data_IF_336419656971
#
_entry.id   IF_336419656971
#
_cell.length_a   1.000
_cell.length_b   1.000
_cell.length_c   1.000
_cell.angle_alpha   90.00
_cell.angle_beta   90.00
_cell.angle_gamma   90.00
#
_symmetry.space_group_name_H-M   'P 1'
#
loop_
_entity.id
_entity.type
_entity.pdbx_description
1 polymer ?
#
# COMPACT_ATOMS: atom_id res chain seq x y z
N UNK A 1 -15.80 -0.23 -7.67
CA UNK A 1 -14.84 -0.57 -7.05
C UNK A 1 -15.59 -0.55 -5.24
N UNK A 2 -15.90 -1.45 -5.06
CA UNK A 2 -16.65 -2.01 -3.59
C UNK A 2 -15.77 -1.10 -2.26
N UNK A 3 -15.76 -0.16 -1.70
CA UNK A 3 -14.81 0.09 -0.66
C UNK A 3 -14.89 -1.14 0.44
N UNK A 4 -13.95 -1.43 0.86
CA UNK A 4 -13.21 -2.77 1.84
C UNK A 4 -14.10 -2.48 3.32
N UNK A 5 -14.26 -3.49 3.89
CA UNK A 5 -14.53 -3.51 5.25
C UNK A 5 -13.92 -4.04 6.09
N UNK A 6 -13.46 -3.50 6.96
CA UNK A 6 -12.98 -3.90 8.52
C UNK A 6 -13.46 -5.05 9.56
N UNK A 7 -12.82 -5.52 10.19
CA UNK A 7 -13.36 -6.79 11.03
C UNK A 7 -14.69 -6.41 11.63
N UNK A 8 -15.04 -5.35 11.57
CA UNK A 8 -16.09 -4.51 12.10
C UNK A 8 -17.45 -4.55 11.37
N UNK A 9 -16.90 -4.82 10.08
CA UNK A 9 -17.82 -4.85 9.11
C UNK A 9 -18.40 -3.42 8.44
N UNK A 10 -17.23 -2.21 8.85
CA UNK A 10 -17.09 -0.95 8.84
C UNK A 10 -16.68 -0.49 7.37
N UNK A 11 -16.41 0.53 6.64
CA UNK A 11 -16.11 0.94 5.57
C UNK A 11 -14.59 0.76 5.99
N UNK A 12 -13.48 1.14 4.88
CA UNK A 12 -12.11 1.50 5.36
C UNK A 12 -12.00 2.40 4.75
N UNK A 13 -10.96 3.37 5.32
CA UNK A 13 -10.72 4.84 4.90
C UNK A 13 -9.51 4.20 3.46
N UNK A 14 -9.67 4.96 2.27
CA UNK A 14 -8.78 5.01 1.51
C UNK A 14 -7.89 5.82 1.88
N UNK A 15 -6.46 5.46 2.04
CA UNK A 15 -5.17 5.85 2.70
C UNK A 15 -4.54 6.58 1.29
N UNK A 16 -4.34 5.74 0.21
CA UNK A 16 -3.53 6.58 -0.99
C UNK A 16 -4.15 5.51 -2.34
N UNK A 17 -4.35 6.10 -2.92
CA UNK A 17 -4.33 6.16 -4.70
C UNK A 17 -3.11 5.89 -5.50
N UNK A 18 -2.48 5.26 -5.74
CA UNK A 18 -1.24 5.34 -6.78
C UNK A 18 -1.15 4.56 -8.37
N UNK A 19 -1.46 5.59 -9.43
CA UNK A 19 -1.49 5.28 -10.78
C UNK A 19 -0.24 4.38 -10.77
N UNK A 20 0.03 3.46 -11.52
CA UNK A 20 1.77 3.15 -11.49
C UNK A 20 2.05 3.60 -12.88
N UNK A 21 1.22 4.08 -13.60
CA UNK A 21 1.98 4.82 -15.07
C UNK A 21 2.70 6.05 -14.53
N UNK A 22 1.87 6.99 -13.91
CA UNK A 22 2.16 8.36 -13.53
C UNK A 22 3.27 8.09 -12.52
N UNK A 23 4.14 6.79 -11.96
CA UNK A 23 4.88 6.60 -10.98
C UNK A 23 6.00 6.57 -11.84
N UNK A 24 5.56 5.51 -12.58
CA UNK A 24 6.91 4.67 -13.53
C UNK A 24 7.35 6.09 -14.56
N UNK A 25 6.77 6.99 -14.80
CA UNK A 25 7.26 8.23 -15.80
C UNK A 25 7.80 9.61 -14.46
N UNK A 26 7.68 9.20 -13.44
CA UNK A 26 8.07 10.25 -12.18
C UNK A 26 9.36 9.40 -11.56
N UNK A 27 9.82 8.25 -12.20
CA UNK A 27 10.88 7.66 -11.33
C UNK A 27 11.52 6.34 -12.77
N UNK A 28 12.16 7.85 -13.36
CA UNK A 28 12.87 7.48 -14.89
C UNK A 28 14.32 6.50 -14.38
N UNK A 29 14.43 6.65 -13.59
CA UNK A 29 15.96 5.97 -12.99
C UNK A 29 15.54 4.64 -11.71
N UNK A 30 14.22 4.28 -12.07
CA UNK A 30 14.26 3.03 -11.24
C UNK A 30 15.09 1.35 -12.40
N UNK A 31 16.25 1.31 -11.30
CA UNK A 31 17.15 -0.05 -11.86
C UNK A 31 16.29 -0.95 -12.24
N UNK A 32 16.20 -1.31 -13.66
CA UNK A 32 15.40 -2.27 -13.92
C UNK A 32 14.15 -2.11 -13.62
N UNK A 33 13.05 -2.64 -14.72
CA UNK A 33 11.90 -3.26 -14.39
C UNK A 33 12.14 -4.29 -13.26
N UNK A 34 12.56 -4.50 -12.38
CA UNK A 34 12.07 -5.34 -11.41
C UNK A 34 10.64 -5.86 -11.61
N UNK A 35 10.56 -6.82 -12.55
CA UNK A 35 9.51 -7.94 -12.99
C UNK A 35 8.06 -7.99 -12.04
N UNK A 36 7.85 -7.02 -11.24
CA UNK A 36 6.95 -8.01 -9.73
C UNK A 36 5.74 -6.48 -9.88
N UNK A 37 6.13 -5.84 -10.31
CA UNK A 37 5.25 -4.38 -10.77
C UNK A 37 4.81 -4.68 -11.67
N UNK A 38 3.20 -4.40 -11.45
CA UNK A 38 2.44 -4.03 -12.99
C UNK A 38 2.54 -2.81 -13.73
N UNK A 39 3.03 -2.67 -15.01
CA UNK A 39 3.69 -2.04 -15.91
C UNK A 39 1.69 -1.21 -15.76
N UNK A 40 1.31 -1.05 -15.20
CA UNK A 40 -0.18 -0.39 -15.25
C UNK A 40 -1.12 -0.43 -14.40
N UNK A 41 -2.10 0.55 -14.10
CA UNK A 41 -2.98 0.07 -12.93
C UNK A 41 -2.87 1.33 -11.94
N UNK A 42 -3.97 0.89 -10.95
CA UNK A 42 -4.03 1.96 -9.62
C UNK A 42 -4.15 0.85 -8.58
N UNK A 43 -2.85 1.18 -7.95
CA UNK A 43 -2.59 0.33 -6.56
C UNK A 43 -3.78 1.28 -5.19
N UNK A 44 -4.58 0.73 -4.81
CA UNK A 44 -5.53 1.63 -3.86
C UNK A 44 -4.90 1.11 -2.51
N UNK A 45 -4.88 1.59 -1.32
CA UNK A 45 -4.68 1.06 -0.06
C UNK A 45 -5.33 1.73 0.83
N UNK A 46 -6.30 0.24 1.55
CA UNK A 46 -7.64 1.07 2.68
C UNK A 46 -7.22 0.98 3.88
N UNK A 47 -7.32 1.55 4.75
CA UNK A 47 -7.05 1.20 6.37
C UNK A 47 -8.57 1.28 7.04
N UNK A 48 -8.05 0.07 8.11
CA UNK A 48 -9.66 0.21 9.15
C UNK A 48 -9.58 1.99 9.93
N UNK A 49 -10.47 2.33 9.99
CA UNK A 49 -10.70 3.54 11.20
C UNK A 49 -9.83 3.05 12.71
N UNK A 50 -9.44 1.98 13.24
CA UNK A 50 -8.87 1.76 14.43
C UNK A 50 -7.31 1.01 13.80
N UNK A 51 -6.94 1.69 12.55
CA UNK A 51 -5.62 0.90 12.30
C UNK A 51 -4.65 1.34 13.57
N UNK A 52 -4.59 2.49 14.51
CA UNK A 52 -3.72 2.60 15.77
C UNK A 52 -4.11 1.52 16.66
N UNK A 53 -4.79 0.79 16.54
CA UNK A 53 -4.97 -0.05 17.74
C UNK A 53 -4.82 -1.70 17.49
N UNK A 54 -4.26 -1.53 15.79
CA UNK A 54 -3.87 -2.94 14.99
C UNK A 54 -2.73 -3.33 15.38
N UNK A 55 -2.79 -4.35 15.33
CA UNK A 55 -0.57 -5.13 15.91
C UNK A 55 -0.58 -5.33 13.90
N UNK A 56 0.48 -5.19 13.62
CA UNK A 56 1.19 -5.26 12.79
C UNK A 56 0.45 -6.74 11.91
N UNK A 57 0.73 -7.81 12.79
CA UNK A 57 -0.19 -9.07 12.04
C UNK A 57 -1.67 -8.90 11.68
N UNK A 58 -2.61 -7.99 11.43
CA UNK A 58 -3.90 -7.86 11.63
C UNK A 58 -3.91 -7.75 10.81
N UNK A 59 -4.27 -8.44 9.51
CA UNK A 59 -4.68 -8.69 8.28
C UNK A 59 -5.81 -8.33 7.77
N UNK A 60 -6.91 -8.13 8.52
CA UNK A 60 -8.01 -7.52 8.56
C UNK A 60 -8.30 -5.65 8.89
N UNK A 61 -6.77 -5.17 9.02
CA UNK A 61 -6.76 -3.82 9.66
C UNK A 61 -6.43 -3.17 8.15
N UNK A 62 -5.91 -3.54 7.24
CA UNK A 62 -5.68 -2.88 6.04
C UNK A 62 -6.32 -3.49 4.69
N UNK A 63 -5.93 -3.28 3.64
CA UNK A 63 -6.56 -3.87 2.39
C UNK A 63 -5.60 -2.99 0.99
N UNK A 64 -4.63 -3.73 0.34
CA UNK A 64 -3.95 -3.25 -0.92
C UNK A 64 -4.77 -4.22 -1.93
N UNK A 65 -4.97 -3.28 -3.14
CA UNK A 65 -6.02 -3.52 -3.89
C UNK A 65 -5.30 -3.28 -5.31
N UNK A 66 -5.26 -4.10 -6.45
CA UNK A 66 -4.58 -3.51 -7.37
C UNK A 66 -5.29 -3.29 -8.43
N UNK A 67 -5.74 -2.88 -9.52
CA UNK A 67 -6.68 -2.68 -10.55
C UNK A 67 -6.13 -2.40 -11.54
N UNK A 68 -6.34 -3.51 -12.92
CA UNK A 68 -5.76 -3.38 -14.29
C UNK A 68 -6.38 -2.47 -14.48
N UNK A 69 -5.96 -1.08 -15.01
CA UNK A 69 -6.20 -0.21 -16.64
C UNK A 69 -6.83 -0.56 -17.51
N UNK A 70 -7.96 -0.88 -17.64
CA UNK A 70 -8.79 -0.25 -18.49
C UNK A 70 -10.17 0.77 -17.94
N UNK A 71 -10.27 0.62 -17.04
CA UNK A 71 -11.51 1.93 -15.82
C UNK A 71 -10.63 3.00 -15.94
N UNK A 72 -11.46 4.27 -17.29
CA UNK A 72 -11.90 5.59 -17.16
C UNK A 72 -12.31 5.48 -15.75
N UNK A 73 -12.02 6.72 -14.65
CA UNK A 73 -12.35 7.01 -13.77
C UNK A 73 -13.86 7.20 -13.50
N UNK A 74 -14.55 6.61 -12.55
CA UNK A 74 -16.10 6.25 -12.12
C UNK A 74 -16.57 7.97 -13.48
N UNK A 75 -17.29 7.63 -14.41
CA UNK A 75 -18.07 8.38 -14.88
C UNK A 75 -19.58 8.65 -14.16
N UNK A 76 -19.78 9.41 -13.16
CA UNK A 76 -21.11 9.33 -12.43
C UNK A 76 -21.60 10.21 -13.70
N UNK A 77 -22.93 9.43 -14.22
CA UNK A 77 -23.56 10.50 -14.89
C UNK A 77 -24.60 10.40 -14.15
N UNK A 78 -24.60 12.27 -14.29
CA UNK A 78 -26.10 13.17 -13.82
C UNK A 78 -27.47 12.73 -14.82
N UNK A 79 -28.24 12.38 -14.32
CA UNK A 79 -29.22 12.17 -14.92
C UNK A 79 -30.12 14.20 -15.26
N UNK A 80 -30.48 14.22 -16.19
CA UNK A 80 -31.23 15.36 -16.48
C UNK A 80 -30.59 16.80 -17.40
N UNK A 81 -31.15 17.19 -18.11
CA UNK A 81 -31.10 18.15 -19.57
C UNK A 81 -31.17 19.39 -19.13
N UNK A 82 -30.17 20.27 -19.52
CA UNK A 82 -30.49 21.16 -20.42
C UNK A 82 -28.88 22.41 -21.13
N UNK A 83 -29.20 22.11 -22.72
CA UNK A 83 -28.76 23.28 -23.82
C UNK A 83 -27.76 24.49 -23.22
N UNK A 84 -26.52 24.09 -24.03
CA UNK A 84 -25.65 25.06 -24.22
C UNK A 84 -24.31 25.90 -23.52
N UNK A 85 -23.63 24.89 -23.53
CA UNK A 85 -21.46 25.39 -23.72
C UNK A 85 -21.03 26.60 -22.40
N UNK A 86 -20.42 26.09 -22.55
CA UNK A 86 -19.16 26.81 -21.30
C UNK A 86 -19.60 26.88 -19.67
N UNK A 87 -19.68 25.86 -19.05
CA UNK A 87 -19.69 25.80 -17.79
C UNK A 87 -17.81 25.46 -17.56
N UNK A 88 -17.49 26.27 -16.82
CA UNK A 88 -15.77 26.38 -15.86
C UNK A 88 -16.60 25.78 -14.44
N UNK A 89 -16.53 24.70 -14.60
CA UNK A 89 -16.41 23.71 -12.80
C UNK A 89 -15.21 23.09 -12.78
N UNK A 90 -15.18 22.39 -11.91
CA UNK A 90 -13.72 21.98 -10.83
C UNK A 90 -13.30 20.91 -11.47
N UNK A 91 -11.90 20.99 -11.88
CA UNK A 91 -10.98 19.56 -11.36
C UNK A 91 -11.06 18.97 -10.49
N UNK A 92 -11.56 17.36 -10.15
CA UNK A 92 -11.57 16.80 -8.91
C UNK A 92 -10.26 16.85 -8.99
N UNK A 93 -9.96 17.83 -7.48
CA UNK A 93 -8.29 17.51 -6.63
C UNK A 93 -8.65 16.30 -6.25
N UNK A 94 -7.44 15.04 -6.73
CA UNK A 94 -7.02 14.12 -5.65
C UNK A 94 -6.89 14.58 -4.45
N UNK A 95 -7.56 14.80 -3.54
CA UNK A 95 -6.76 15.35 -2.03
C UNK A 95 -5.85 14.10 -1.92
N UNK A 96 -4.99 14.62 -2.63
CA UNK A 96 -3.30 14.15 -1.80
C UNK A 96 -3.06 14.79 -0.35
N UNK A 97 -3.66 14.46 0.63
CA UNK A 97 -3.22 14.51 2.04
C UNK A 97 -2.05 13.70 2.44
N UNK A 98 -1.13 13.05 1.42
CA UNK A 98 -0.30 12.72 1.18
C UNK A 98 1.38 13.49 0.78
N UNK A 99 1.62 13.63 2.10
CA UNK A 99 2.80 14.90 1.75
C UNK A 99 3.96 14.23 0.81
N UNK A 100 3.92 13.06 0.80
CA UNK A 100 5.28 12.55 -0.18
C UNK A 100 5.04 10.84 0.32
N UNK A 101 4.58 10.66 -1.42
CA UNK A 101 4.61 9.63 -2.37
C UNK A 101 5.67 8.85 -2.69
N UNK A 102 6.25 7.98 -2.50
CA UNK A 102 8.14 7.43 -3.26
C UNK A 102 7.75 5.78 -3.65
N UNK A 103 7.86 5.42 -4.56
CA UNK A 103 8.54 4.05 -4.91
C UNK A 103 10.22 4.50 -4.82
N UNK A 104 10.74 3.74 -4.28
CA UNK A 104 12.37 4.14 -3.89
C UNK A 104 12.53 2.67 -3.26
N UNK A 105 13.96 2.64 -3.42
CA UNK A 105 15.21 1.77 -3.05
C UNK A 105 15.26 1.38 -1.47
N UNK A 106 15.43 0.18 -0.55
CA UNK A 106 14.99 -0.15 0.87
C UNK A 106 16.09 1.03 1.02
N UNK A 107 15.68 2.15 1.52
CA UNK A 107 15.98 3.19 1.58
C UNK A 107 15.72 3.92 3.61
N UNK A 108 14.63 3.62 3.41
CA UNK A 108 14.15 3.89 5.03
C UNK A 108 14.89 3.46 5.82
N UNK A 109 15.14 4.30 7.00
CA UNK A 109 16.10 3.26 7.98
C UNK A 109 15.29 2.42 8.57
N UNK A 110 13.97 1.79 8.59
CA UNK A 110 13.77 0.74 9.50
C UNK A 110 13.33 -0.05 8.40
N UNK A 111 13.92 0.02 7.00
CA UNK A 111 13.49 -1.04 6.32
C UNK A 111 13.63 -2.82 6.92
N UNK A 112 15.14 -3.09 7.27
CA UNK A 112 15.47 -3.89 7.80
C UNK A 112 14.05 -4.62 9.22
N UNK A 113 13.82 -3.97 9.82
CA UNK A 113 12.89 -4.03 10.87
C UNK A 113 11.45 -4.32 9.67
N UNK A 114 10.98 -3.75 9.32
CA UNK A 114 9.97 -3.60 8.06
C UNK A 114 9.60 -5.14 7.76
N UNK A 115 10.94 -5.74 7.16
CA UNK A 115 11.23 -7.06 6.13
C UNK A 115 10.61 -7.89 7.51
N UNK A 116 11.36 -8.11 8.91
CA UNK A 116 11.14 -8.94 10.11
C UNK A 116 9.56 -8.83 10.13
N UNK A 117 8.77 -7.41 10.46
CA UNK A 117 7.88 -7.16 11.15
C UNK A 117 6.86 -8.44 9.89
N UNK A 118 7.00 -8.12 8.05
CA UNK A 118 6.15 -8.94 7.59
C UNK A 118 6.44 -10.32 7.46
N UNK A 119 8.13 -10.95 7.88
CA UNK A 119 7.82 -12.43 8.36
C UNK A 119 7.52 -12.86 8.94
N UNK A 120 7.61 -12.06 10.44
CA UNK A 120 6.61 -12.59 11.50
C UNK A 120 5.40 -12.32 11.36
N UNK A 121 4.86 -11.17 10.85
CA UNK A 121 3.31 -11.06 10.58
C UNK A 121 2.36 -11.96 9.37
N UNK A 122 3.22 -12.61 8.27
CA UNK A 122 2.70 -13.18 7.49
C UNK A 122 2.72 -15.19 8.15
N UNK A 123 3.15 -14.94 9.06
CA UNK A 123 2.95 -16.38 9.79
C UNK A 123 2.56 -16.03 10.69
N UNK A 124 1.42 -15.17 11.56
CA UNK A 124 0.21 -14.84 12.69
C UNK A 124 1.19 -14.46 13.70
N UNK A 125 2.46 -14.44 13.58
CA UNK A 125 3.13 -14.01 14.98
C UNK A 125 3.34 -12.46 14.79
N UNK A 126 3.29 -11.75 16.06
CA UNK A 126 3.48 -10.15 16.35
C UNK A 126 5.09 -9.89 17.04
N UNK A 127 5.69 -9.25 16.10
CA UNK A 127 7.09 -9.29 15.95
C UNK A 127 7.01 -8.62 17.44
N UNK A 128 8.14 -8.72 17.92
CA UNK A 128 8.69 -7.69 18.93
C UNK A 128 10.57 -8.01 19.30
N UNK A 129 11.23 -7.41 19.42
CA UNK A 129 12.43 -7.73 19.46
C UNK A 129 13.33 -8.74 20.80
N UNK A 130 12.66 -9.25 21.25
CA UNK A 130 13.33 -10.38 22.02
C UNK A 130 12.86 -11.97 21.27
N UNK A 131 11.37 -12.06 20.44
CA UNK A 131 10.90 -13.15 19.51
C UNK A 131 12.46 -12.91 18.42
N UNK A 132 12.75 -11.56 17.97
CA UNK A 132 13.99 -11.69 16.77
C UNK A 132 14.77 -12.49 17.12
N UNK A 133 15.51 -11.95 18.96
CA UNK A 133 16.35 -12.69 19.13
C UNK A 133 16.36 -14.26 19.77
N UNK A 134 15.58 -14.30 19.53
CA UNK A 134 15.22 -16.09 19.97
C UNK A 134 15.43 -16.89 19.02
N UNK A 135 16.22 -17.69 18.98
CA UNK A 135 17.02 -18.99 17.99
C UNK A 135 15.52 -19.82 17.70
N UNK A 136 14.45 -19.79 18.46
CA UNK A 136 13.03 -20.61 18.02
C UNK A 136 12.30 -19.94 16.42
N UNK A 137 12.76 -18.25 16.18
CA UNK A 137 12.16 -17.42 15.37
C UNK A 137 12.99 -17.36 14.05
N UNK A 138 14.06 -17.81 14.68
CA UNK A 138 15.81 -17.50 13.26
C UNK A 138 15.34 -17.61 12.45
N UNK A 139 14.11 -18.83 11.78
CA UNK A 139 13.98 -19.26 10.40
C UNK A 139 12.83 -17.64 9.98
N UNK A 140 12.30 -16.40 10.67
CA UNK A 140 11.57 -16.12 10.05
C UNK A 140 12.38 -14.77 9.80
N UNK A 141 13.70 -14.65 10.79
CA UNK A 141 14.69 -13.20 10.22
C UNK A 141 15.30 -13.73 9.21
N UNK A 142 15.68 -15.24 8.80
CA UNK A 142 16.23 -15.98 7.48
C UNK A 142 15.48 -15.55 6.45
N UNK A 143 13.79 -15.20 6.69
CA UNK A 143 13.02 -15.03 5.26
C UNK A 143 12.79 -13.70 5.40
N UNK A 144 13.11 -12.49 6.01
CA UNK A 144 13.46 -10.86 5.94
C UNK A 144 13.59 -10.55 4.63
N UNK A 145 14.57 -11.32 4.44
CA UNK A 145 15.12 -10.44 2.84
C UNK A 145 14.65 -10.86 1.41
N UNK A 146 13.37 -12.00 2.08
CA UNK A 146 12.62 -12.42 0.79
C UNK A 146 11.02 -10.82 0.51
N UNK A 147 10.94 -10.52 1.79
CA UNK A 147 10.36 -8.82 1.91
C UNK A 147 10.74 -7.58 0.60
N UNK A 148 10.40 -7.14 -0.23
CA UNK A 148 10.64 -5.81 -0.45
C UNK A 148 9.81 -4.88 -0.94
N UNK A 149 10.26 -3.72 0.00
CA UNK A 149 9.38 -2.34 -0.42
C UNK A 149 9.03 -2.22 -1.78
N UNK A 150 7.71 -1.77 -1.76
CA UNK A 150 6.69 -2.25 -3.09
C UNK A 150 6.65 -0.28 -2.98
N UNK A 151 5.90 0.08 -1.71
CA UNK A 151 5.94 1.93 -1.66
C UNK A 151 5.81 2.27 -0.48
N UNK A 152 6.38 3.52 -0.66
CA UNK A 152 6.37 4.27 0.93
C UNK A 152 5.41 5.74 0.50
N UNK A 153 4.03 5.01 1.66
CA UNK A 153 3.67 6.34 1.96
C UNK A 153 3.87 7.04 3.09
N UNK A 154 3.79 8.41 2.80
CA UNK A 154 4.11 9.56 4.08
C UNK A 154 3.45 10.26 4.39
N UNK A 155 2.52 10.44 6.07
CA UNK A 155 2.04 11.35 6.36
C UNK A 155 2.84 12.14 7.54
N UNK A 156 2.33 13.41 8.20
CA UNK A 156 2.81 13.91 8.99
C UNK A 156 3.66 13.02 9.74
N UNK A 157 2.95 12.33 10.47
CA UNK A 157 3.23 11.24 11.87
C UNK A 157 3.27 10.28 11.46
N UNK A 158 3.65 9.60 10.37
CA UNK A 158 3.56 8.10 10.10
C UNK A 158 4.34 7.92 8.62
N UNK A 159 4.44 7.00 8.81
CA UNK A 159 5.61 6.30 7.63
C UNK A 159 4.48 5.05 7.36
N UNK A 160 4.04 4.78 6.17
CA UNK A 160 3.37 3.51 6.05
C UNK A 160 4.52 3.00 4.74
N UNK A 161 4.75 1.52 5.29
CA UNK A 161 5.64 0.65 3.97
C UNK A 161 4.43 -0.40 3.49
N UNK A 162 4.56 -0.36 2.33
CA UNK A 162 4.05 -1.55 1.66
C UNK A 162 5.06 -2.57 1.05
N UNK A 163 4.89 -3.73 1.48
CA UNK A 163 6.31 -4.31 0.97
C UNK A 163 5.70 -5.82 0.67
N UNK A 164 6.31 -6.34 -0.62
CA UNK A 164 5.51 -7.69 -1.14
C UNK A 164 6.29 -8.32 -0.99
N UNK A 165 6.14 -9.92 -0.98
CA UNK A 165 6.97 -11.04 -1.16
C UNK A 165 7.29 -11.30 -2.39
N UNK A 166 8.88 -11.93 -2.34
CA UNK A 166 9.48 -12.15 -3.55
C UNK A 166 8.71 -13.66 -4.28
N UNK A 167 8.16 -15.11 -3.37
CA UNK A 167 6.95 -15.46 -4.24
C UNK A 167 5.86 -15.16 -3.89
N UNK A 168 5.25 -13.52 -3.82
CA UNK A 168 4.44 -13.49 -4.75
C UNK A 168 4.24 -13.64 -6.24
N UNK A 169 3.53 -14.46 -6.79
CA UNK A 169 4.11 -14.24 -8.20
C UNK A 169 3.36 -12.39 -8.79
N UNK A 170 3.99 -12.28 -9.37
CA UNK A 170 3.57 -10.99 -10.79
C UNK A 170 2.19 -11.22 -11.14
N UNK A 171 0.70 -11.71 -10.05
CA UNK A 171 0.02 -11.84 -10.42
C UNK A 171 -0.82 -11.18 -10.08
N UNK A 172 -1.48 -9.83 -10.39
CA UNK A 172 -2.42 -9.12 -10.42
C UNK A 172 -3.75 -8.67 -8.97
N UNK A 173 -2.99 -9.34 -7.97
CA UNK A 173 -3.81 -9.16 -7.02
C UNK A 173 -3.05 -8.46 -5.37
N UNK A 174 -1.36 -9.09 -5.81
CA UNK A 174 -1.23 -8.01 -4.49
C UNK A 174 -1.70 -8.66 -3.03
N UNK A 175 -2.16 -10.15 -3.03
CA UNK A 175 -2.46 -10.74 -1.84
C UNK A 175 -2.18 -10.85 -0.72
N UNK A 176 -0.18 -11.24 -1.36
CA UNK A 176 0.29 -11.43 -0.28
C UNK A 176 1.30 -9.97 0.60
N UNK A 177 0.71 -9.04 0.06
CA UNK A 177 1.14 -7.82 0.44
C UNK A 177 1.06 -6.86 1.54
N UNK A 178 1.59 -6.25 2.30
CA UNK A 178 2.08 -6.57 3.96
C UNK A 178 2.12 -4.78 4.12
N UNK A 179 1.22 -4.41 4.94
CA UNK A 179 1.24 -2.98 5.52
C UNK A 179 1.88 -2.99 6.97
N UNK A 180 3.35 -2.22 6.77
CA UNK A 180 3.98 -1.75 7.81
C UNK A 180 3.75 -0.18 8.51
N UNK A 181 3.41 -0.02 9.44
CA UNK A 181 3.36 1.12 9.80
C UNK A 181 4.21 1.98 10.93
N UNK A 182 5.61 3.03 10.93
CA UNK A 182 6.02 3.26 11.89
C UNK A 182 5.38 4.88 12.42
N UNK A 183 5.43 5.30 13.75
CA UNK A 183 5.17 6.61 13.98
C UNK A 183 6.67 7.43 13.79
N UNK A 184 6.57 8.72 13.10
CA UNK A 184 7.73 9.27 13.05
C UNK A 184 7.90 9.62 14.45
N UNK A 185 9.20 9.71 14.84
CA UNK A 185 9.77 10.31 15.97
C UNK A 185 10.05 11.74 15.80
#
# INVERSE_FOLDING_TARGET
MQTPLDKQSRPMKLLAAVDLHDLALRNSSLPGSSGYLPQHGIINVFVSHYIEQCQSKDRTCFKIIWTHGNALAPHVTPTGEETTAASSQPTPRIMTGISNLSITTDTHPRIEEAKAICAFSSNGITYNEARANDDCYSHLIAQAHKWRLLLRISDEQTDYLILIHEDDPAQEQLEKAWLVRFKRE
#
